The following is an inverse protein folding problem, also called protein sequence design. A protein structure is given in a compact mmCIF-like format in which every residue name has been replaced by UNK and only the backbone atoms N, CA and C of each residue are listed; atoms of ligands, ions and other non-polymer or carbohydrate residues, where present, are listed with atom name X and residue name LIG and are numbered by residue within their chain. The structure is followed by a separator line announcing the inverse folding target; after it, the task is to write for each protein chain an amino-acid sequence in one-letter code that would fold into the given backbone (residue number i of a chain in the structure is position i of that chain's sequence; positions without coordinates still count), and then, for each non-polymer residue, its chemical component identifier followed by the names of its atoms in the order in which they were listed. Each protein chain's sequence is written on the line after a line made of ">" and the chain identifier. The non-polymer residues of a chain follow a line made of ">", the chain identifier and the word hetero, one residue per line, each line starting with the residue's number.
data_IF_315041426818
#
_entry.id   IF_315041426818
#
_cell.length_a   1.000
_cell.length_b   1.000
_cell.length_c   1.000
_cell.angle_alpha   90.00
_cell.angle_beta   90.00
_cell.angle_gamma   90.00
#
_symmetry.space_group_name_H-M   'P 1'
#
loop_
_entity.id
_entity.type
_entity.pdbx_description
1 polymer ?
#
# COMPACT_ATOMS: atom_id res chain seq x y z
N UNK A 1 -19.04 -4.08 -4.17
CA UNK A 1 -19.85 -4.71 -5.25
C UNK A 1 -19.17 -4.69 -6.32
N UNK A 2 -18.53 -3.31 -6.95
CA UNK A 2 -17.97 -3.67 -8.09
C UNK A 2 -16.46 -3.98 -7.89
N UNK A 3 -15.65 -3.33 -6.83
CA UNK A 3 -14.52 -4.45 -6.66
C UNK A 3 -14.45 -6.06 -6.32
N UNK A 4 -15.10 -6.36 -5.69
CA UNK A 4 -15.67 -7.66 -5.40
C UNK A 4 -15.86 -8.64 -6.93
N UNK A 5 -17.01 -8.45 -7.20
CA UNK A 5 -17.36 -8.43 -8.82
C UNK A 5 -16.19 -8.67 -9.66
N UNK A 6 -16.00 -7.48 -10.57
CA UNK A 6 -14.57 -7.80 -11.30
C UNK A 6 -13.01 -8.79 -10.51
N UNK A 7 -12.71 -8.59 -9.30
CA UNK A 7 -12.19 -9.46 -8.75
C UNK A 7 -12.01 -10.95 -8.93
N UNK A 8 -13.53 -11.37 -8.48
CA UNK A 8 -13.71 -12.79 -8.82
C UNK A 8 -14.07 -13.12 -10.07
N UNK A 9 -14.95 -12.19 -10.93
CA UNK A 9 -14.63 -12.78 -12.78
C UNK A 9 -13.14 -12.90 -13.02
N UNK A 10 -12.28 -12.11 -12.89
CA UNK A 10 -10.64 -11.65 -13.05
C UNK A 10 -10.11 -13.42 -12.65
N UNK A 11 -10.24 -13.65 -11.20
CA UNK A 11 -9.71 -14.89 -10.73
C UNK A 11 -10.09 -16.10 -11.57
N UNK A 12 -11.70 -15.88 -11.84
CA UNK A 12 -12.25 -17.30 -12.83
C UNK A 12 -11.31 -17.53 -14.66
N UNK A 13 -10.90 -15.92 -14.97
CA UNK A 13 -10.67 -15.74 -16.32
C UNK A 13 -8.96 -16.14 -16.11
N UNK A 14 -8.25 -16.38 -14.88
CA UNK A 14 -6.81 -17.19 -14.95
C UNK A 14 -6.18 -15.74 -14.41
N UNK A 15 -6.70 -15.13 -13.78
CA UNK A 15 -5.46 -13.55 -13.82
C UNK A 15 -4.97 -14.01 -11.98
N UNK A 16 -4.13 -13.78 -11.68
CA UNK A 16 -3.58 -13.21 -10.56
C UNK A 16 -4.00 -11.84 -10.03
N UNK A 17 -4.94 -11.91 -9.21
CA UNK A 17 -5.44 -10.32 -8.59
C UNK A 17 -4.67 -10.13 -7.28
N UNK A 18 -4.60 -8.73 -7.29
CA UNK A 18 -4.43 -7.97 -5.94
C UNK A 18 -5.38 -6.97 -6.01
N UNK A 19 -6.37 -6.50 -5.10
CA UNK A 19 -7.12 -5.85 -4.79
C UNK A 19 -6.46 -4.67 -3.65
N UNK A 20 -6.60 -3.59 -3.71
CA UNK A 20 -6.01 -2.18 -2.87
C UNK A 20 -7.40 -2.12 -2.12
N UNK A 21 -7.49 -2.78 -0.81
CA UNK A 21 -8.40 -2.44 0.01
C UNK A 21 -8.46 -1.22 0.96
N UNK A 22 -7.55 0.02 1.05
CA UNK A 22 -7.23 0.79 1.71
C UNK A 22 -7.95 2.23 0.30
N UNK A 23 -8.00 1.80 -0.98
CA UNK A 23 -8.20 2.49 -1.99
C UNK A 23 -9.89 2.05 -2.11
N UNK A 24 -10.76 1.04 -1.67
CA UNK A 24 -11.62 0.74 -1.77
C UNK A 24 -12.33 0.67 -0.66
N UNK A 25 -13.27 1.67 -0.97
CA UNK A 25 -14.98 1.90 -0.02
C UNK A 25 -16.18 1.07 -0.24
N UNK A 26 -16.86 1.07 0.84
CA UNK A 26 -18.20 0.63 0.79
C UNK A 26 -18.59 0.81 2.43
N UNK A 27 -20.28 0.98 2.89
CA UNK A 27 -21.06 1.32 3.56
C UNK A 27 -20.58 1.75 4.97
N UNK A 28 -19.89 0.07 5.80
CA UNK A 28 -19.84 0.27 6.63
C UNK A 28 -18.39 -0.48 6.91
N UNK A 29 -18.13 -1.35 8.05
CA UNK A 29 -16.81 -1.45 7.98
C UNK A 29 -17.01 -3.35 7.95
N UNK A 30 -18.00 -3.82 8.17
CA UNK A 30 -18.39 -4.97 8.05
C UNK A 30 -18.69 -5.51 7.16
N UNK A 31 -19.63 -4.66 6.06
CA UNK A 31 -19.42 -4.92 4.35
C UNK A 31 -18.32 -5.23 4.45
N UNK A 32 -17.54 -4.34 4.29
CA UNK A 32 -15.69 -3.93 3.67
C UNK A 32 -15.12 -5.53 3.93
N UNK A 33 -15.03 -5.78 5.40
CA UNK A 33 -14.60 -7.14 5.84
C UNK A 33 -15.05 -8.51 4.57
N UNK A 34 -16.56 -8.72 4.88
CA UNK A 34 -17.48 -9.32 4.48
C UNK A 34 -17.30 -9.84 3.18
N UNK A 35 -16.52 -8.37 2.35
CA UNK A 35 -16.37 -8.48 1.00
C UNK A 35 -14.97 -8.50 0.71
N UNK A 36 -14.05 -8.31 1.33
CA UNK A 36 -12.73 -8.30 1.46
C UNK A 36 -12.19 -10.32 1.40
N UNK A 37 -12.95 -10.61 2.49
CA UNK A 37 -12.65 -11.88 3.08
C UNK A 37 -13.47 -12.90 2.17
N UNK A 38 -14.43 -12.63 1.60
CA UNK A 38 -14.74 -13.33 -0.17
C UNK A 38 -13.71 -13.18 -0.91
N UNK A 39 -13.46 -12.38 -1.39
CA UNK A 39 -12.28 -12.02 -2.00
C UNK A 39 -10.76 -12.85 -1.96
N UNK A 40 -10.45 -12.73 -0.47
CA UNK A 40 -9.38 -13.93 -0.03
C UNK A 40 -9.87 -15.32 -0.59
N UNK A 41 -10.65 -15.84 0.03
CA UNK A 41 -11.45 -16.75 0.00
C UNK A 41 -11.28 -17.61 -1.17
N UNK A 42 -11.28 -16.55 -2.45
CA UNK A 42 -11.27 -17.35 -4.00
C UNK A 42 -9.93 -16.96 -4.40
N UNK A 43 -8.93 -16.66 -3.73
CA UNK A 43 -7.46 -16.56 -3.94
C UNK A 43 -6.75 -14.58 -4.36
N UNK A 44 -8.11 -13.96 -3.89
CA UNK A 44 -7.48 -12.70 -4.66
C UNK A 44 -6.57 -12.25 -3.24
N UNK A 45 -5.41 -11.19 -3.67
CA UNK A 45 -4.16 -10.82 -2.49
C UNK A 45 -5.04 -9.49 -2.71
N UNK A 46 -5.94 -9.47 -0.84
CA UNK A 46 -5.64 -8.13 -0.53
C UNK A 46 -5.45 -7.36 0.09
N UNK A 47 -4.48 -6.31 -0.09
CA UNK A 47 -3.41 -5.34 0.58
C UNK A 47 -3.63 -4.50 0.81
N UNK A 48 -2.87 -3.53 1.19
CA UNK A 48 -2.45 -2.07 1.41
C UNK A 48 -2.14 -1.13 0.65
N UNK A 49 -1.92 -0.05 -0.55
CA UNK A 49 -1.27 0.95 -0.91
C UNK A 49 -0.14 0.83 -0.84
N UNK A 50 0.62 0.55 0.69
CA UNK A 50 1.62 0.40 0.61
C UNK A 50 2.33 -0.95 0.74
N UNK A 51 1.75 -1.46 0.95
CA UNK A 51 2.17 -3.46 0.72
C UNK A 51 2.01 -3.31 -0.43
N UNK A 52 1.59 -2.98 -1.48
CA UNK A 52 1.51 -3.27 -2.91
C UNK A 52 2.83 -2.45 -3.70
N UNK A 53 2.82 -1.11 -3.09
CA UNK A 53 4.14 -0.60 -3.29
C UNK A 53 5.42 -0.73 -3.27
N UNK A 54 5.28 -1.66 -2.15
CA UNK A 54 6.91 -2.41 -1.49
C UNK A 54 6.92 -3.39 -2.07
N UNK A 55 5.75 -4.03 -2.38
CA UNK A 55 6.07 -5.42 -3.37
C UNK A 55 6.41 -5.44 -4.95
N UNK A 56 5.87 -4.13 -5.48
CA UNK A 56 6.92 -3.57 -6.56
C UNK A 56 8.13 -2.99 -6.62
N UNK A 57 8.38 -2.22 -5.56
CA UNK A 57 9.94 -2.02 -5.40
C UNK A 57 10.50 -3.03 -5.12
N UNK A 58 10.29 -3.85 -3.95
CA UNK A 58 11.08 -4.61 -3.42
C UNK A 58 12.57 -4.32 -2.68
N UNK A 59 12.98 -3.84 -3.30
CA UNK A 59 14.46 -3.37 -2.63
C UNK A 59 15.00 -1.59 -2.67
N UNK A 60 14.94 -1.26 -1.10
CA UNK A 60 15.20 0.31 -1.68
C UNK A 60 15.97 0.78 -1.78
N UNK A 61 17.18 -0.24 -2.14
CA UNK A 61 18.73 -0.17 -3.00
C UNK A 61 18.48 -0.01 -4.73
N UNK A 62 17.39 -0.39 -4.95
CA UNK A 62 17.32 -0.88 -6.29
C UNK A 62 16.49 0.81 -7.33
N UNK A 63 16.34 0.53 -8.18
CA UNK A 63 15.33 1.59 -8.74
C UNK A 63 14.21 0.99 -9.52
N UNK A 64 12.94 1.05 -9.86
CA UNK A 64 12.80 1.81 -8.19
C UNK A 64 13.03 1.62 -6.79
N UNK A 65 13.77 2.63 -5.99
CA UNK A 65 13.93 2.40 -4.91
C UNK A 65 13.55 3.61 -3.45
N UNK A 66 14.35 3.86 -2.99
CA UNK A 66 14.06 5.34 -1.71
C UNK A 66 14.17 6.90 -2.46
N UNK A 67 15.03 7.09 -3.84
CA UNK A 67 14.84 8.40 -4.45
C UNK A 67 13.55 8.27 -5.08
N UNK A 68 13.02 7.34 -5.40
CA UNK A 68 11.65 7.42 -6.35
C UNK A 68 10.63 7.24 -5.52
N UNK A 69 10.49 6.21 -4.21
CA UNK A 69 9.29 5.85 -3.64
C UNK A 69 9.10 7.11 -2.51
N UNK A 70 10.52 8.19 -1.98
CA UNK A 70 9.81 8.90 -0.67
C UNK A 70 9.13 10.35 -0.94
N UNK A 71 9.15 10.68 -2.64
CA UNK A 71 8.18 11.83 -3.14
C UNK A 71 6.10 11.10 -3.05
N UNK A 72 6.58 9.76 -3.79
CA UNK A 72 5.23 9.42 -3.35
C UNK A 72 4.80 9.05 -1.96
N UNK A 73 5.84 8.41 -1.33
CA UNK A 73 5.31 8.40 0.15
C UNK A 73 4.67 9.93 1.28
N UNK A 74 5.69 10.45 0.96
CA UNK A 74 5.39 12.29 1.28
C UNK A 74 4.32 12.71 0.85
N UNK A 75 3.53 12.58 -0.53
CA UNK A 75 2.49 13.21 -0.69
C UNK A 75 1.26 11.70 -0.04
N UNK A 76 1.40 10.84 -0.10
CA UNK A 76 0.25 10.16 0.01
C UNK A 76 0.65 8.97 1.39
N UNK A 77 1.68 8.99 2.13
CA UNK A 77 1.81 8.71 3.52
C UNK A 77 2.42 9.81 4.67
N UNK A 78 1.38 10.93 4.80
CA UNK A 78 2.09 12.17 5.16
C UNK A 78 2.95 11.88 6.82
N UNK A 79 2.04 10.74 7.38
CA UNK A 79 3.08 10.26 8.43
C UNK A 79 4.51 9.59 8.24
N UNK A 80 4.80 8.79 7.16
CA UNK A 80 5.72 8.32 6.73
C UNK A 80 6.66 9.78 6.38
N UNK A 81 5.98 11.04 5.86
CA UNK A 81 6.83 11.69 4.59
C UNK A 81 7.30 12.54 6.29
N UNK A 82 6.72 13.08 7.22
CA UNK A 82 7.05 13.75 8.51
C UNK A 82 8.19 13.03 9.74
N UNK A 83 8.34 11.51 9.26
CA UNK A 83 9.31 10.97 9.55
C UNK A 83 10.85 11.29 8.67
N UNK A 84 10.65 11.10 7.48
CA UNK A 84 11.80 10.94 6.61
C UNK A 84 12.07 12.44 5.98
N UNK A 85 11.23 13.69 6.07
CA UNK A 85 11.90 15.01 6.66
C UNK A 85 12.13 15.42 7.62
N UNK A 86 11.82 14.63 9.28
CA UNK A 86 12.61 15.04 10.18
C UNK A 86 14.22 14.10 9.86
N UNK A 87 14.47 12.93 9.73
CA UNK A 87 15.36 12.15 9.76
C UNK A 87 16.43 13.11 9.12
N UNK A 88 15.88 13.44 7.83
CA UNK A 88 16.86 14.16 6.55
C UNK A 88 17.17 15.81 7.07
N UNK A 89 16.73 16.20 7.94
CA UNK A 89 16.93 17.31 8.65
C UNK A 89 17.86 17.34 9.54
N UNK A 90 17.74 16.32 10.51
CA UNK A 90 18.37 15.81 11.44
C UNK A 90 20.03 15.35 11.16
N UNK A 91 19.79 14.45 9.98
CA UNK A 91 21.68 14.18 9.30
C UNK A 91 22.30 15.04 8.40
N UNK A 92 21.11 16.52 8.35
CA UNK A 92 21.88 17.96 7.41
C UNK A 92 22.33 18.47 8.66
N UNK A 93 21.68 18.11 9.75
CA UNK A 93 22.17 19.52 10.85
C UNK A 93 22.92 18.62 11.95
N UNK A 94 23.47 17.67 11.78
CA UNK A 94 24.32 16.86 12.77
C UNK A 94 23.05 16.14 14.11
N UNK A 95 22.37 16.77 14.21
CA UNK A 95 21.94 16.30 15.78
C UNK A 95 20.62 15.47 15.75
N UNK A 96 21.34 13.94 15.87
CA UNK A 96 20.10 12.94 15.73
C UNK A 96 19.04 13.83 17.25
N UNK A 97 17.91 13.31 17.33
CA UNK A 97 17.31 12.97 18.16
C UNK A 97 17.09 12.90 19.58
N UNK A 98 18.22 12.12 19.77
CA UNK A 98 18.85 12.06 20.94
C UNK A 98 18.26 11.04 22.04
N UNK A 99 16.84 9.77 21.67
CA UNK A 99 16.10 8.68 21.68
C UNK A 99 17.12 7.78 21.61
#
# INVERSE_FOLDING_TARGET
>A
VCTAFLALSLVDAGYTVYANSDASGTFDTKTAQDANDRMRAAGVHVLSMFAVSLELMRDWRNTPGAPEMMPFFDQYLPEYGFLARAHDAAAANGTPSGL
#
